data_IF_989971744902
#
_entry.id   IF_989971744902
#
_cell.length_a   1.000
_cell.length_b   1.000
_cell.length_c   1.000
_cell.angle_alpha   90.00
_cell.angle_beta   90.00
_cell.angle_gamma   90.00
#
_symmetry.space_group_name_H-M   'P 1'
#
loop_
_entity.id
_entity.type
_entity.pdbx_description
1 polymer ?
#
# COMPACT_ATOMS: atom_id res chain seq x y z
N UNK A 1 7.36 25.95 5.62
CA UNK A 1 7.71 25.39 6.75
C UNK A 1 7.92 23.62 6.33
N UNK A 2 8.58 23.11 6.30
CA UNK A 2 8.41 21.79 5.85
C UNK A 2 8.53 20.67 7.03
N UNK A 3 7.53 19.53 6.88
CA UNK A 3 7.00 18.27 8.07
C UNK A 3 7.12 17.00 7.23
N UNK A 4 7.10 16.19 7.98
CA UNK A 4 6.27 14.95 7.42
C UNK A 4 5.03 14.60 7.80
N UNK A 5 4.25 13.88 7.02
CA UNK A 5 2.89 12.86 7.45
C UNK A 5 2.77 11.91 8.44
N UNK A 6 4.28 10.94 8.01
CA UNK A 6 4.21 9.37 8.79
C UNK A 6 4.57 10.16 10.17
N UNK A 7 3.77 9.09 11.21
CA UNK A 7 4.48 9.33 12.94
C UNK A 7 5.71 8.23 13.30
N UNK A 8 5.55 7.41 12.39
CA UNK A 8 6.78 6.21 12.20
C UNK A 8 7.46 5.83 11.39
N UNK A 9 8.44 6.99 10.81
CA UNK A 9 9.29 6.54 9.64
C UNK A 9 10.16 5.60 9.61
N UNK A 10 10.60 5.13 10.96
CA UNK A 10 11.63 3.86 10.90
C UNK A 10 11.08 2.82 11.36
N UNK A 11 9.91 3.07 11.60
CA UNK A 11 8.98 1.65 11.91
C UNK A 11 9.26 1.19 14.05
N UNK A 12 9.48 2.35 14.65
CA UNK A 12 10.49 1.56 15.64
C UNK A 12 9.61 1.56 16.48
N UNK A 13 8.09 1.65 16.67
CA UNK A 13 7.10 1.57 17.71
C UNK A 13 6.81 -0.38 17.58
N UNK A 14 6.38 -0.23 16.56
CA UNK A 14 5.59 -1.90 15.92
C UNK A 14 4.84 -1.56 15.04
N UNK A 15 4.20 -3.09 15.27
CA UNK A 15 3.07 -2.87 14.12
C UNK A 15 1.84 -3.75 15.13
N UNK A 16 0.77 -2.87 14.43
CA UNK A 16 -0.67 -3.77 15.05
C UNK A 16 -0.94 -4.52 14.69
N UNK A 17 -1.78 -5.52 14.37
CA UNK A 17 -2.02 -6.85 13.16
C UNK A 17 -3.82 -6.68 12.88
N UNK A 18 -3.97 -7.27 11.91
CA UNK A 18 -5.15 -6.78 11.47
C UNK A 18 -5.74 -8.23 11.19
N UNK A 19 -7.03 -8.31 11.23
CA UNK A 19 -7.75 -9.87 10.81
C UNK A 19 -7.52 -9.96 9.46
N UNK A 20 -7.90 -11.01 9.15
CA UNK A 20 -8.19 -12.11 7.59
C UNK A 20 -9.02 -11.56 6.44
N UNK A 21 -10.03 -10.78 6.72
CA UNK A 21 -10.94 -9.87 6.43
C UNK A 21 -11.90 -8.73 6.74
N UNK A 22 -11.20 -7.93 6.14
CA UNK A 22 -11.63 -6.34 6.56
C UNK A 22 -13.01 -6.00 6.71
N UNK A 23 -14.19 -6.92 6.22
CA UNK A 23 -15.79 -6.14 6.22
C UNK A 23 -16.09 -7.31 7.70
N UNK A 24 -15.69 -8.44 7.81
CA UNK A 24 -16.00 -9.22 8.79
C UNK A 24 -15.31 -9.22 10.21
N UNK A 25 -14.02 -8.74 9.95
CA UNK A 25 -13.16 -8.60 11.21
C UNK A 25 -13.07 -7.09 11.79
N UNK A 26 -13.31 -6.11 10.78
CA UNK A 26 -12.75 -4.85 11.06
C UNK A 26 -11.56 -4.33 10.60
N UNK A 27 -11.60 -3.12 10.96
CA UNK A 27 -10.02 -2.62 11.38
C UNK A 27 -9.49 -2.25 12.42
N UNK A 28 -10.13 -3.45 13.56
CA UNK A 28 -8.97 -2.83 14.84
C UNK A 28 -7.93 -3.91 14.83
N UNK A 29 -7.06 -3.68 16.02
CA UNK A 29 -5.85 -4.48 15.62
C UNK A 29 -6.48 -5.81 16.62
N UNK A 30 -6.36 -6.94 15.77
CA UNK A 30 -6.41 -8.51 16.26
C UNK A 30 -5.09 -8.18 17.36
N UNK A 31 -3.99 -8.13 17.29
CA UNK A 31 -2.70 -8.55 17.78
C UNK A 31 -1.93 -6.80 17.73
N UNK A 32 -0.52 -6.91 19.11
CA UNK A 32 -0.11 -5.77 18.74
C UNK A 32 0.95 -6.22 18.75
N UNK A 33 2.54 -6.01 17.95
CA UNK A 33 3.57 -5.70 18.11
C UNK A 33 4.47 -4.69 18.44
N UNK A 34 4.33 -4.75 19.61
CA UNK A 34 5.54 -3.07 20.50
C UNK A 34 6.29 -3.44 20.37
N UNK A 35 7.44 -2.84 20.03
CA UNK A 35 9.00 -2.88 19.60
C UNK A 35 9.61 -1.72 21.08
N UNK A 36 8.60 -0.67 20.99
CA UNK A 36 9.11 0.12 22.58
C UNK A 36 7.71 0.14 23.29
N UNK A 37 7.67 1.34 24.75
CA UNK A 37 6.55 1.38 25.07
C UNK A 37 5.53 2.52 24.44
N UNK A 38 5.98 2.60 23.44
CA UNK A 38 5.18 3.73 22.65
C UNK A 38 4.09 3.06 22.02
N UNK A 39 3.17 3.26 21.41
CA UNK A 39 1.79 2.47 20.82
C UNK A 39 2.05 2.68 19.04
N UNK A 40 2.18 1.52 18.39
CA UNK A 40 2.38 1.58 17.09
C UNK A 40 1.60 2.24 16.22
N UNK A 41 1.90 3.16 15.21
CA UNK A 41 1.37 3.71 14.57
C UNK A 41 1.09 2.49 12.81
N UNK A 42 1.40 2.03 12.90
CA UNK A 42 1.57 0.87 11.57
C UNK A 42 0.36 -0.23 11.99
N UNK A 43 -0.02 -0.72 10.85
CA UNK A 43 -0.66 -1.90 10.80
C UNK A 43 0.13 -2.77 9.72
N UNK A 44 -0.27 -4.13 10.38
CA UNK A 44 0.28 -5.21 8.97
C UNK A 44 -1.30 -5.93 8.92
N UNK A 45 -1.21 -5.78 7.41
CA UNK A 45 -2.58 -6.48 6.63
C UNK A 45 -2.50 -7.52 6.10
N UNK A 46 -2.87 -8.93 6.67
CA UNK A 46 -2.93 -10.12 5.97
C UNK A 46 -4.17 -10.42 5.08
N UNK A 47 -4.96 -9.48 4.43
CA UNK A 47 -6.18 -9.76 4.14
C UNK A 47 -5.94 -11.10 3.38
N UNK A 48 -6.99 -12.07 3.24
CA UNK A 48 -7.51 -13.42 2.60
C UNK A 48 -6.57 -14.45 2.84
N UNK A 49 -5.84 -14.01 3.75
CA UNK A 49 -4.62 -15.41 4.29
C UNK A 49 -5.18 -16.68 4.32
N UNK A 50 -4.68 -17.57 4.04
CA UNK A 50 -4.80 -19.05 4.81
C UNK A 50 -4.50 -18.89 5.88
N UNK A 51 -3.07 -18.40 6.18
CA UNK A 51 -1.75 -18.43 7.48
C UNK A 51 -2.28 -17.26 8.15
N UNK A 52 -2.21 -17.61 9.42
CA UNK A 52 -2.82 -16.12 10.16
C UNK A 52 -1.13 -15.50 11.31
N UNK A 53 -1.33 -14.88 10.90
CA UNK A 53 0.01 -14.26 11.52
C UNK A 53 0.19 -13.94 12.73
N UNK A 54 -1.67 -13.76 13.46
CA UNK A 54 -1.72 -13.90 14.92
C UNK A 54 -1.20 -15.08 15.46
N UNK A 55 -1.13 -16.31 14.85
CA UNK A 55 -0.20 -17.34 15.50
C UNK A 55 0.84 -17.88 14.83
N UNK A 56 1.44 -16.95 13.96
CA UNK A 56 2.87 -16.95 12.93
C UNK A 56 4.12 -16.50 14.52
N UNK A 57 5.00 -16.18 14.21
CA UNK A 57 6.22 -16.09 14.88
C UNK A 57 6.81 -14.80 15.11
N UNK A 58 7.26 -14.44 15.99
CA UNK A 58 7.90 -13.05 16.12
C UNK A 58 8.80 -12.87 16.67
N UNK A 59 10.12 -12.78 15.73
CA UNK A 59 11.35 -12.31 16.44
C UNK A 59 11.81 -11.41 16.71
N UNK A 60 12.72 -11.22 17.57
CA UNK A 60 13.50 -9.84 17.53
C UNK A 60 15.01 -9.63 18.45
N UNK A 61 16.10 -8.90 17.77
CA UNK A 61 17.01 -9.23 17.99
C UNK A 61 17.60 -7.85 17.97
N UNK A 62 18.68 -7.47 17.87
CA UNK A 62 19.07 -6.38 18.41
C UNK A 62 19.51 -5.36 17.13
N UNK A 63 19.16 -6.25 15.96
CA UNK A 63 19.24 -4.91 14.58
C UNK A 63 18.00 -5.08 13.38
N UNK A 64 17.15 -6.23 13.99
CA UNK A 64 16.00 -5.68 13.52
C UNK A 64 14.49 -7.04 13.99
N UNK A 65 13.65 -6.93 13.24
CA UNK A 65 12.18 -8.01 14.04
C UNK A 65 11.98 -8.06 12.61
N UNK A 66 11.07 -9.47 12.95
CA UNK A 66 10.84 -10.59 11.65
C UNK A 66 9.35 -11.12 12.55
N UNK A 67 8.18 -10.56 12.12
CA UNK A 67 6.76 -11.39 11.70
C UNK A 67 6.63 -12.22 10.80
N UNK A 68 6.25 -13.73 11.21
CA UNK A 68 6.13 -14.74 9.88
C UNK A 68 5.43 -15.68 10.57
N UNK A 69 4.70 -16.46 8.96
CA UNK A 69 4.50 -17.42 9.40
C UNK A 69 5.12 -18.76 8.07
N UNK A 70 3.98 -19.39 7.46
CA UNK A 70 4.39 -20.38 6.68
C UNK A 70 4.92 -19.90 4.82
N UNK A 71 3.88 -18.93 4.83
CA UNK A 71 3.43 -18.33 3.63
C UNK A 71 4.36 -16.60 3.05
N UNK A 72 4.21 -16.34 4.60
CA UNK A 72 5.00 -14.54 4.80
C UNK A 72 5.72 -14.15 5.64
N UNK A 73 6.02 -13.27 5.49
CA UNK A 73 7.35 -12.50 6.71
C UNK A 73 7.17 -10.93 5.88
N UNK A 74 6.94 -10.15 7.20
CA UNK A 74 7.48 -9.01 7.18
C UNK A 74 8.99 -8.53 8.32
N UNK A 75 9.90 -8.28 8.01
CA UNK A 75 11.18 -7.77 8.40
C UNK A 75 11.32 -6.68 8.03
N UNK A 76 12.23 -5.97 9.36
CA UNK A 76 12.45 -4.51 9.41
C UNK A 76 13.50 -4.51 10.41
N UNK A 77 14.59 -3.36 9.20
CA UNK A 77 15.60 -3.45 9.91
C UNK A 77 15.39 -2.09 10.85
N UNK A 78 16.59 -1.99 12.25
CA UNK A 78 16.92 -0.67 12.56
C UNK A 78 17.10 0.66 11.60
N UNK A 79 17.55 0.56 10.70
CA UNK A 79 17.78 1.82 9.57
C UNK A 79 16.62 2.38 9.04
N UNK A 80 15.25 1.26 9.28
CA UNK A 80 13.78 1.78 8.24
C UNK A 80 13.97 0.52 7.21
N UNK A 81 14.87 -0.07 7.17
CA UNK A 81 14.95 -1.28 5.69
C UNK A 81 13.46 -1.90 6.29
N UNK A 82 12.82 -2.44 5.31
CA UNK A 82 11.73 -3.20 5.55
C UNK A 82 11.75 -4.04 4.27
N UNK A 83 11.36 -5.59 4.37
CA UNK A 83 11.05 -6.55 3.51
C UNK A 83 9.96 -7.40 3.47
N UNK A 84 9.42 -7.55 2.83
CA UNK A 84 8.09 -8.03 2.50
C UNK A 84 8.16 -9.06 1.26
N UNK A 85 8.02 -11.05 2.27
CA UNK A 85 7.79 -11.68 1.23
C UNK A 85 6.37 -12.34 1.48
N UNK A 86 5.92 -12.73 0.38
CA UNK A 86 4.61 -13.43 0.29
C UNK A 86 5.05 -14.55 -0.75
N UNK A 87 4.38 -15.82 -0.46
CA UNK A 87 4.42 -17.48 -1.58
C UNK A 87 3.60 -17.75 -1.31
N UNK A 88 2.77 -17.10 -2.10
CA UNK A 88 0.90 -17.24 -2.53
C UNK A 88 1.02 -18.84 -3.09
N UNK A 89 1.54 -19.63 -3.84
CA UNK A 89 1.99 -21.07 -3.56
C UNK A 89 1.67 -21.94 -2.83
N UNK A 90 1.81 -21.30 -1.21
CA UNK A 90 1.49 -21.43 0.28
C UNK A 90 -0.02 -21.37 0.34
N UNK A 91 -0.26 -20.36 -0.16
CA UNK A 91 -1.94 -19.77 0.26
C UNK A 91 -3.31 -20.07 -0.71
N UNK A 92 -2.41 -20.88 -1.62
CA UNK A 92 -3.81 -21.26 -2.83
C UNK A 92 -3.00 -22.64 -2.57
N UNK A 93 -4.11 -23.63 -3.18
CA UNK A 93 -4.71 -25.03 -2.91
C UNK A 93 -4.94 -25.25 -4.49
N UNK A 94 -5.31 -24.24 -5.28
CA UNK A 94 -5.10 -24.31 -6.93
C UNK A 94 -5.52 -23.10 -7.16
N UNK A 95 -4.98 -22.97 -8.25
CA UNK A 95 -5.21 -21.52 -9.23
C UNK A 95 -6.60 -20.64 -8.97
N UNK A 96 -6.57 -19.49 -8.85
CA UNK A 96 -7.49 -19.02 -7.98
C UNK A 96 -8.51 -18.50 -9.55
N UNK A 97 -9.72 -18.43 -9.30
CA UNK A 97 -10.55 -18.25 -10.00
C UNK A 97 -11.22 -16.97 -9.79
N UNK A 98 -11.93 -16.03 -10.95
CA UNK A 98 -11.73 -14.66 -10.93
C UNK A 98 -12.27 -13.83 -9.83
N UNK A 99 -13.71 -14.41 -9.38
CA UNK A 99 -14.55 -14.25 -8.58
C UNK A 99 -13.64 -14.47 -6.52
N UNK A 100 -12.50 -14.99 -6.58
CA UNK A 100 -12.02 -15.19 -5.21
C UNK A 100 -11.23 -13.90 -4.52
N UNK A 101 -11.04 -14.40 -3.33
CA UNK A 101 -10.36 -13.26 -2.77
C UNK A 101 -8.73 -13.81 -2.85
N UNK A 102 -8.31 -13.16 -2.22
CA UNK A 102 -6.18 -12.96 -2.99
C UNK A 102 -5.84 -12.83 -1.55
N UNK A 103 -4.66 -13.07 -1.08
CA UNK A 103 -3.49 -12.80 0.13
C UNK A 103 -3.19 -12.13 -0.18
N UNK A 104 -2.73 -10.93 1.04
CA UNK A 104 -2.48 -9.89 0.72
C UNK A 104 -1.34 -9.76 1.73
N UNK A 105 -0.14 -8.80 1.32
CA UNK A 105 0.81 -8.71 2.81
C UNK A 105 0.65 -6.80 2.78
N UNK A 106 0.43 -6.28 3.50
CA UNK A 106 0.70 -5.06 3.18
C UNK A 106 0.88 -4.35 4.83
N UNK A 107 1.36 -3.32 4.76
CA UNK A 107 1.54 -2.26 6.14
C UNK A 107 0.72 -1.25 5.91
N UNK A 108 -0.06 -0.40 6.73
CA UNK A 108 -1.05 0.87 6.42
C UNK A 108 -0.16 1.58 7.71
N UNK A 109 -1.19 2.69 7.45
CA UNK A 109 -1.26 3.88 8.98
C UNK A 109 -1.97 4.68 8.14
N UNK A 110 -3.16 5.17 9.05
CA UNK A 110 -3.76 6.31 9.07
C UNK A 110 -2.98 7.46 8.96
N UNK A 111 -3.14 9.17 8.76
CA UNK A 111 -2.68 10.58 8.60
C UNK A 111 -3.72 11.14 8.96
N UNK A 112 -3.31 11.72 10.82
CA UNK A 112 -4.44 12.10 11.12
C UNK A 112 -3.82 13.89 11.51
N UNK A 113 -2.78 14.14 11.48
CA UNK A 113 -1.97 15.48 11.55
C UNK A 113 -1.54 15.94 11.15
N UNK A 114 -1.56 16.89 10.51
CA UNK A 114 -1.36 18.07 9.12
C UNK A 114 -1.72 17.57 7.82
N UNK A 115 -2.92 16.52 7.60
CA UNK A 115 -2.68 16.16 6.42
C UNK A 115 -4.12 17.00 5.14
N UNK A 116 -4.07 17.91 5.90
CA UNK A 116 -5.11 18.64 4.47
C UNK A 116 -4.28 19.46 3.80
N UNK A 117 -4.71 19.44 2.72
CA UNK A 117 -4.07 19.33 1.16
C UNK A 117 -4.23 21.34 1.19
N UNK A 118 -4.94 21.75 1.52
CA UNK A 118 -5.19 23.20 1.42
C UNK A 118 -3.90 24.21 1.87
N UNK A 119 -3.36 24.97 1.86
CA UNK A 119 -1.98 25.56 1.89
C UNK A 119 -0.99 25.16 1.44
N UNK A 120 -1.03 23.87 1.23
CA UNK A 120 0.53 23.13 0.92
C UNK A 120 0.62 23.94 -0.82
N UNK A 121 2.17 24.09 -0.71
CA UNK A 121 2.71 24.28 -2.20
C UNK A 121 3.57 22.91 -2.31
N UNK A 122 3.82 22.22 -1.34
CA UNK A 122 4.25 20.66 -2.00
C UNK A 122 4.17 19.53 -0.89
N UNK A 123 3.88 18.53 -1.86
CA UNK A 123 3.47 17.20 -1.05
C UNK A 123 3.97 15.94 -1.54
N UNK A 124 5.26 15.52 -1.23
CA UNK A 124 6.47 14.92 -1.65
C UNK A 124 6.63 13.61 -1.51
N UNK A 125 5.99 12.17 -2.14
CA UNK A 125 6.11 10.78 -1.72
C UNK A 125 7.58 10.27 -2.28
N UNK A 126 8.22 9.55 -1.05
CA UNK A 126 9.56 9.40 -1.61
C UNK A 126 9.88 7.98 -1.05
N UNK A 127 10.06 6.86 -1.52
CA UNK A 127 10.29 5.43 -1.29
C UNK A 127 11.65 5.24 -2.56
N UNK A 128 12.17 3.93 -1.96
CA UNK A 128 13.39 3.42 -2.83
C UNK A 128 12.89 1.54 -2.98
N UNK A 129 12.66 1.18 -3.79
CA UNK A 129 12.10 -0.31 -3.82
C UNK A 129 12.93 -1.08 -4.85
N UNK A 130 13.70 -2.76 -4.33
CA UNK A 130 14.13 -3.27 -4.72
C UNK A 130 13.37 -5.17 -4.85
N UNK A 131 13.42 -5.15 -5.99
CA UNK A 131 12.45 -6.57 -6.05
C UNK A 131 14.05 -7.76 -5.41
N UNK A 132 14.00 -8.40 -4.79
CA UNK A 132 14.88 -9.90 -4.85
C UNK A 132 14.60 -11.05 -5.54
N UNK A 133 13.01 -11.65 -5.02
CA UNK A 133 13.02 -12.99 -5.63
C UNK A 133 11.88 -12.40 -6.35
N UNK A 134 11.59 -13.71 -7.41
CA UNK A 134 10.19 -13.34 -8.25
C UNK A 134 9.85 -15.10 -8.57
N UNK A 135 9.27 -15.90 -8.30
CA UNK A 135 9.04 -17.27 -8.97
C UNK A 135 7.67 -17.19 -9.26
N UNK A 136 7.33 -18.17 -10.23
CA UNK A 136 6.20 -18.34 -11.05
C UNK A 136 5.49 -19.69 -10.81
N UNK A 137 4.95 -20.34 -10.37
CA UNK A 137 4.41 -21.81 -10.21
C UNK A 137 2.94 -22.04 -10.88
N UNK A 138 2.44 -20.81 -11.26
CA UNK A 138 1.34 -21.17 -12.14
C UNK A 138 1.05 -22.07 -13.52
N UNK A 139 2.67 -22.06 -13.72
CA UNK A 139 2.54 -23.15 -15.05
C UNK A 139 1.78 -23.00 -16.17
N UNK A 140 1.18 -24.23 -17.09
CA UNK A 140 0.08 -23.68 -17.91
C UNK A 140 -1.24 -23.10 -17.52
N UNK A 141 -1.18 -23.14 -16.01
CA UNK A 141 -2.98 -22.34 -15.64
C UNK A 141 -2.83 -21.09 -15.40
N UNK A 142 -1.56 -20.13 -15.69
CA UNK A 142 -1.70 -18.66 -15.94
C UNK A 142 -2.57 -18.53 -16.62
N UNK A 143 -3.58 -17.28 -16.17
CA UNK A 143 -4.38 -16.13 -17.29
C UNK A 143 -4.33 -14.97 -16.67
N UNK A 144 -4.42 -14.07 -17.36
CA UNK A 144 -5.03 -12.84 -17.26
C UNK A 144 -5.03 -12.30 -15.96
N UNK A 145 -5.57 -12.19 -14.80
CA UNK A 145 -5.51 -11.90 -13.95
C UNK A 145 -4.68 -12.86 -12.72
N UNK A 146 -4.16 -13.68 -13.06
CA UNK A 146 -3.06 -14.58 -12.31
C UNK A 146 -1.99 -13.55 -11.87
N UNK A 147 -1.89 -12.81 -10.98
CA UNK A 147 -0.77 -11.59 -11.19
C UNK A 147 0.36 -12.03 -9.53
N UNK A 148 1.84 -10.98 -9.28
CA UNK A 148 1.78 -10.62 -8.30
C UNK A 148 2.07 -9.18 -8.47
N UNK A 149 1.49 -8.28 -7.47
CA UNK A 149 1.44 -6.80 -7.41
C UNK A 149 2.30 -6.72 -6.09
N UNK A 150 3.00 -5.43 -6.06
CA UNK A 150 3.72 -4.52 -5.00
C UNK A 150 3.25 -3.10 -5.51
N UNK A 151 2.25 -2.39 -4.78
CA UNK A 151 1.59 -1.29 -4.72
C UNK A 151 1.92 -0.47 -3.51
N UNK A 152 2.11 1.02 -3.93
CA UNK A 152 2.26 1.98 -3.06
C UNK A 152 1.07 2.48 -3.35
N UNK A 153 0.54 2.98 -1.90
CA UNK A 153 -1.02 3.79 -1.75
C UNK A 153 -0.72 5.00 -0.88
N UNK A 154 -1.38 6.12 -1.75
CA UNK A 154 -2.09 7.63 -0.93
C UNK A 154 -3.42 7.64 -0.86
N UNK A 155 -3.96 7.64 0.18
CA UNK A 155 -5.76 7.79 -0.10
C UNK A 155 -5.87 9.50 0.35
N UNK A 156 -6.82 10.53 -0.91
CA UNK A 156 -6.88 11.51 -0.89
C UNK A 156 -8.55 11.65 -0.37
N UNK A 157 -8.92 12.07 0.34
CA UNK A 157 -10.10 12.05 1.01
C UNK A 157 -10.70 13.24 1.47
N UNK A 158 -11.91 13.62 1.11
CA UNK A 158 -13.10 14.77 0.93
C UNK A 158 -13.50 14.20 2.86
N UNK A 159 -12.73 15.43 3.55
CA UNK A 159 -13.30 16.29 4.83
C UNK A 159 -14.25 17.18 5.24
N UNK A 160 -14.68 17.60 4.51
CA UNK A 160 -15.74 18.53 4.11
C UNK A 160 -17.37 17.99 4.52
N UNK A 161 -17.44 18.26 5.49
CA UNK A 161 -19.03 18.01 5.97
C UNK A 161 -20.01 18.32 5.26
N UNK A 162 -19.98 19.45 4.76
CA UNK A 162 -20.77 19.98 3.39
C UNK A 162 -20.68 19.55 2.43
N UNK A 163 -19.69 19.30 1.80
CA UNK A 163 -19.77 18.08 0.85
C UNK A 163 -20.62 17.15 0.07
N UNK A 164 -21.27 17.12 -1.09
CA UNK A 164 -22.10 15.86 -1.74
C UNK A 164 -21.24 14.57 -1.85
N UNK A 165 -19.96 14.81 -1.30
CA UNK A 165 -18.69 14.03 -2.05
C UNK A 165 -18.04 13.51 -0.22
N UNK A 166 -18.37 13.94 0.87
CA UNK A 166 -17.96 13.92 2.00
C UNK A 166 -17.82 12.12 2.84
N UNK A 167 -15.93 12.17 3.32
CA UNK A 167 -15.60 10.92 3.25
C UNK A 167 -15.66 10.09 2.18
N UNK A 168 -16.19 10.33 1.16
CA UNK A 168 -15.29 9.64 -0.49
C UNK A 168 -13.59 10.03 -0.96
N UNK A 169 -13.54 8.88 -0.90
CA UNK A 169 -12.16 9.48 -1.65
C UNK A 169 -11.06 8.95 -2.80
N UNK A 170 -10.39 9.10 -3.29
CA UNK A 170 -9.49 8.47 -4.25
C UNK A 170 -8.35 7.62 -3.73
N UNK A 171 -8.15 6.36 -4.12
CA UNK A 171 -7.07 5.74 -4.36
C UNK A 171 -5.77 5.73 -5.23
N UNK A 172 -4.72 6.78 -4.65
CA UNK A 172 -3.71 7.15 -5.82
C UNK A 172 -2.78 6.22 -5.49
N UNK A 173 -2.67 5.07 -6.65
CA UNK A 173 -2.03 4.36 -6.29
C UNK A 173 -0.54 4.20 -7.39
N UNK A 174 0.68 4.24 -6.53
CA UNK A 174 2.08 3.83 -7.47
C UNK A 174 2.36 2.15 -7.47
N UNK A 175 2.29 1.95 -9.09
CA UNK A 175 2.39 0.28 -9.29
C UNK A 175 3.97 0.31 -9.09
N UNK A 176 4.20 -0.06 -8.49
CA UNK A 176 5.88 -0.52 -8.27
C UNK A 176 6.22 -1.52 -8.82
N UNK A 177 5.33 -2.80 -8.93
CA UNK A 177 5.40 -4.14 -9.43
C UNK A 177 4.31 -4.25 -10.36
N UNK A 178 4.21 -5.23 -11.07
CA UNK A 178 3.25 -6.25 -11.55
C UNK A 178 3.91 -7.06 -12.16
N UNK A 179 3.80 -8.61 -12.14
CA UNK A 179 4.37 -9.29 -13.34
C UNK A 179 3.85 -9.73 -14.19
N UNK A 180 3.03 -9.18 -14.65
CA UNK A 180 2.62 -9.12 -16.17
C UNK A 180 3.30 -7.75 -17.32
N UNK A 181 3.91 -6.66 -16.53
CA UNK A 181 4.41 -5.91 -17.02
C UNK A 181 5.60 -5.18 -16.71
N UNK A 182 6.69 -4.85 -17.15
CA UNK A 182 8.08 -4.19 -17.47
C UNK A 182 7.62 -2.96 -16.81
N UNK A 183 6.77 -1.85 -16.93
CA UNK A 183 5.83 -1.52 -16.27
C UNK A 183 4.22 -0.85 -16.06
N UNK A 184 4.04 -0.50 -14.87
CA UNK A 184 1.99 -1.27 -15.36
C UNK A 184 1.36 -0.04 -16.43
N UNK A 185 0.49 -0.13 -16.97
CA UNK A 185 -0.09 0.99 -17.94
C UNK A 185 -0.64 2.00 -16.63
N UNK A 186 -1.40 3.33 -17.39
CA UNK A 186 -2.41 4.41 -16.40
C UNK A 186 -3.59 3.32 -16.37
N UNK A 187 -4.24 3.67 -14.99
CA UNK A 187 -5.43 2.75 -14.81
C UNK A 187 -6.08 3.70 -14.30
N UNK A 188 -7.53 3.64 -14.51
CA UNK A 188 -8.60 4.68 -13.63
C UNK A 188 -9.61 3.56 -13.85
N UNK A 189 -9.83 3.00 -12.50
CA UNK A 189 -11.20 2.42 -12.67
C UNK A 189 -12.24 2.32 -11.25
N UNK A 190 -13.14 2.21 -10.88
CA UNK A 190 -13.81 2.04 -9.87
C UNK A 190 -13.04 0.45 -9.21
N UNK A 191 -12.96 0.79 -7.82
CA UNK A 191 -12.37 -0.32 -6.65
C UNK A 191 -13.49 -0.84 -6.47
N UNK A 192 -13.81 -2.03 -5.76
CA UNK A 192 -15.05 -2.69 -5.18
C UNK A 192 -14.34 -3.33 -3.98
N UNK A 193 -13.54 -3.18 -3.65
CA UNK A 193 -13.13 -3.27 -2.08
C UNK A 193 -14.37 -3.07 -1.06
N UNK A 194 -14.82 -1.96 -1.80
CA UNK A 194 -16.03 -1.24 -0.72
C UNK A 194 -16.98 -1.34 -1.26
N UNK A 195 -18.58 -1.67 -0.64
CA UNK A 195 -19.98 -1.86 -1.03
C UNK A 195 -20.14 -0.73 -2.10
N UNK A 196 -20.00 0.72 -1.95
CA UNK A 196 -20.10 1.31 -2.56
C UNK A 196 -19.14 1.65 -3.99
N UNK A 197 -18.05 1.21 -3.85
CA UNK A 197 -16.81 1.38 -4.75
C UNK A 197 -16.46 2.61 -4.35
N UNK A 198 -14.72 3.05 -4.90
CA UNK A 198 -14.11 3.88 -4.69
C UNK A 198 -13.36 4.61 -5.97
N UNK A 199 -13.11 5.56 -6.06
CA UNK A 199 -12.17 5.91 -7.64
C UNK A 199 -10.75 5.41 -6.83
N UNK A 200 -10.26 4.29 -8.51
CA UNK A 200 -8.81 4.33 -8.40
C UNK A 200 -7.99 5.34 -9.52
N UNK A 201 -6.97 5.56 -8.74
CA UNK A 201 -5.89 6.69 -10.15
C UNK A 201 -4.68 5.92 -9.61
N UNK A 202 -4.35 5.02 -10.94
CA UNK A 202 -3.25 4.25 -10.44
C UNK A 202 -2.00 5.27 -11.86
N UNK A 203 -0.75 5.96 -11.18
CA UNK A 203 -0.19 6.08 -11.92
C UNK A 203 0.26 5.31 -13.51
N UNK A 204 0.59 5.57 -14.38
CA UNK A 204 1.76 4.74 -15.54
C UNK A 204 3.54 4.42 -14.77
N UNK A 205 3.72 3.34 -14.50
CA UNK A 205 5.23 3.07 -14.31
C UNK A 205 5.89 3.85 -14.71
N UNK A 206 6.10 3.95 -15.91
CA UNK A 206 6.99 4.63 -16.65
C UNK A 206 6.85 6.41 -16.49
N UNK A 207 5.75 6.73 -15.71
CA UNK A 207 6.14 8.06 -15.59
C UNK A 207 6.74 8.23 -13.83
N UNK A 208 6.57 7.52 -13.00
CA UNK A 208 7.30 7.66 -12.07
C UNK A 208 8.99 7.02 -11.30
N UNK A 209 8.79 5.63 -12.01
CA UNK A 209 9.82 4.78 -11.86
C UNK A 209 11.28 5.22 -12.61
N UNK A 210 12.29 5.49 -12.63
CA UNK A 210 13.09 5.86 -13.20
C UNK A 210 14.14 4.66 -13.95
N UNK A 211 13.87 3.31 -13.78
CA UNK A 211 14.43 2.15 -14.65
C UNK A 211 13.03 1.01 -13.27
N UNK A 212 12.92 -0.62 -14.25
CA UNK A 212 12.40 -1.38 -13.70
C UNK A 212 12.35 -1.84 -12.09
N UNK A 213 12.07 -2.65 -11.16
CA UNK A 213 12.62 -2.93 -10.15
C UNK A 213 13.12 -4.43 -10.70
N UNK A 214 12.56 -5.07 -11.87
CA UNK A 214 12.73 -6.16 -12.39
C UNK A 214 14.28 -6.45 -12.35
N UNK A 215 15.17 -5.45 -12.26
CA UNK A 215 16.39 -5.22 -12.76
C UNK A 215 17.44 -5.50 -11.36
N UNK A 216 16.28 -5.71 -10.25
CA UNK A 216 17.06 -6.03 -9.34
C UNK A 216 17.85 -5.08 -8.23
N UNK A 217 18.00 -4.03 -8.82
CA UNK A 217 17.92 -2.65 -8.78
C UNK A 217 17.45 -1.90 -7.59
N UNK A 218 18.39 -1.33 -6.82
CA UNK A 218 17.08 0.24 -6.08
C UNK A 218 16.73 0.83 -6.81
N UNK A 219 15.18 1.23 -7.07
CA UNK A 219 14.50 1.82 -7.90
C UNK A 219 13.95 2.77 -7.22
N UNK A 220 14.51 4.12 -6.86
CA UNK A 220 13.73 5.34 -6.51
C UNK A 220 12.53 6.07 -6.79
N UNK A 221 11.55 5.76 -6.13
CA UNK A 221 10.17 7.19 -6.84
C UNK A 221 10.59 8.20 -5.91
N UNK A 222 9.50 9.36 -6.34
CA UNK A 222 10.01 11.04 -5.88
C UNK A 222 9.09 11.37 -6.59
N UNK A 223 7.84 11.61 -6.18
CA UNK A 223 6.65 12.46 -6.59
C UNK A 223 6.29 13.23 -5.76
N UNK A 224 6.04 14.83 -6.73
CA UNK A 224 5.20 15.86 -5.77
C UNK A 224 3.65 15.49 -6.38
N UNK A 225 2.68 14.90 -5.73
CA UNK A 225 1.64 15.14 -5.71
C UNK A 225 0.65 16.07 -5.74
N UNK A 226 0.95 17.68 -5.31
CA UNK A 226 0.61 18.94 -5.53
C UNK A 226 0.09 18.46 -6.82
N UNK A 227 0.97 18.69 -7.90
CA UNK A 227 1.13 19.03 -9.12
C UNK A 227 0.41 17.95 -9.74
N UNK A 228 0.03 16.71 -9.52
CA UNK A 228 -1.01 15.66 -9.99
C UNK A 228 -2.60 15.74 -9.35
N UNK A 229 -2.14 16.43 -8.41
CA UNK A 229 -3.95 16.12 -7.72
C UNK A 229 -5.33 17.24 -8.62
N UNK A 230 -4.62 18.24 -9.46
CA UNK A 230 -5.77 18.69 -9.85
C UNK A 230 -6.30 17.66 -11.18
N UNK A 231 -5.03 17.28 -11.98
CA UNK A 231 -5.63 15.77 -12.84
C UNK A 231 -6.59 14.50 -12.20
N UNK A 232 -5.37 14.12 -10.73
CA UNK A 232 -6.50 13.10 -10.24
C UNK A 232 -7.65 13.28 -10.13
N UNK A 233 -8.31 14.40 -9.15
CA UNK A 233 -9.72 15.12 -9.05
C UNK A 233 -10.42 15.13 -10.11
N UNK A 234 -10.42 15.64 -11.54
CA UNK A 234 -10.67 15.78 -12.48
C UNK A 234 -11.48 14.13 -12.99
N UNK A 235 -10.31 13.82 -13.01
CA UNK A 235 -10.62 12.20 -13.63
C UNK A 235 -11.67 11.28 -12.84
N UNK A 236 -11.94 11.51 -11.64
CA UNK A 236 -12.96 10.88 -10.61
C UNK A 236 -13.84 11.52 -10.96
N UNK A 237 -13.88 12.81 -10.94
CA UNK A 237 -15.23 13.57 -11.44
C UNK A 237 -15.95 13.46 -13.06
N UNK A 238 -14.80 13.53 -14.12
CA UNK A 238 -15.20 12.83 -15.41
C UNK A 238 -15.96 11.93 -15.66
N UNK A 239 -15.76 10.33 -14.55
CA UNK A 239 -16.10 9.32 -13.97
C UNK A 239 -17.58 9.22 -13.19
N UNK A 240 -17.93 10.10 -12.63
CA UNK A 240 -18.94 10.30 -11.18
C UNK A 240 -18.52 10.40 -9.94
N UNK A 241 -17.35 10.53 -9.65
CA UNK A 241 -16.54 9.97 -8.34
C UNK A 241 -16.34 11.53 -8.07
N UNK A 242 -16.33 11.36 -6.76
CA UNK A 242 -16.00 12.62 -5.78
C UNK A 242 -16.72 14.24 -6.30
N UNK A 243 -17.70 14.07 -7.09
CA UNK A 243 -18.66 15.49 -8.10
C UNK A 243 -18.77 16.57 -6.76
N UNK A 244 -18.63 16.56 -5.80
CA UNK A 244 -18.87 17.60 -4.72
C UNK A 244 -17.39 18.37 -3.96
N UNK A 245 -17.00 17.61 -4.32
CA UNK A 245 -15.32 17.87 -4.30
C UNK A 245 -14.11 18.83 -4.52
N UNK A 246 -13.82 19.66 -3.68
CA UNK A 246 -12.59 20.59 -4.17
C UNK A 246 -11.46 20.35 -3.84
N UNK A 247 -10.30 20.66 -4.47
CA UNK A 247 -9.57 20.57 -3.99
C UNK A 247 -8.58 21.57 -2.63
N UNK A 248 -9.33 21.83 -2.13
CA UNK A 248 -9.31 22.26 -0.62
C UNK A 248 -10.03 21.99 0.44
N UNK A 249 -11.07 21.05 -0.10
CA UNK A 249 -11.60 19.76 0.74
C UNK A 249 -10.36 18.47 1.07
N UNK A 250 -9.98 18.33 0.43
CA UNK A 250 -9.01 16.91 0.76
C UNK A 250 -7.87 17.05 1.93
N UNK A 251 -8.23 15.76 2.01
CA UNK A 251 -6.83 15.38 3.00
C UNK A 251 -6.24 14.24 2.53
N UNK A 252 -4.82 13.79 2.76
CA UNK A 252 -4.18 12.53 2.58
C UNK A 252 -4.50 12.14 3.92
N UNK A 253 -5.74 10.69 3.82
CA UNK A 253 -6.09 10.57 4.90
C UNK A 253 -5.29 9.03 5.55
N UNK A 254 -4.46 8.54 4.30
CA UNK A 254 -3.72 7.03 4.89
C UNK A 254 -2.95 7.31 3.63
N UNK A 255 -1.96 5.60 4.12
CA UNK A 255 -1.36 5.35 3.30
C UNK A 255 -1.04 4.09 3.75
N UNK A 256 -1.27 2.96 2.11
CA UNK A 256 -0.74 1.58 2.37
C UNK A 256 0.08 1.18 1.52
N UNK A 257 1.17 0.01 1.80
CA UNK A 257 2.19 -0.30 0.52
C UNK A 257 2.35 -2.10 1.00
N UNK A 258 2.20 -2.52 -0.09
CA UNK A 258 2.78 -4.04 -0.05
C UNK A 258 2.35 -4.85 -1.26
N UNK A 259 2.19 -6.36 -0.82
CA UNK A 259 2.30 -7.42 -2.28
C UNK A 259 0.30 -7.99 -1.67
N UNK A 260 -0.57 -7.67 -3.49
CA UNK A 260 -1.20 -8.28 -3.50
C UNK A 260 -0.96 -9.45 -4.33
N UNK A 261 -1.53 -10.57 -4.33
CA UNK A 261 -0.88 -11.69 -5.26
C UNK A 261 -2.05 -12.20 -6.00
N UNK A 262 -2.82 -12.95 -6.91
CA UNK A 262 -4.00 -13.16 -7.29
C UNK A 262 -3.31 -14.62 -7.86
N UNK A 263 -2.08 -14.77 -8.33
CA UNK A 263 -1.59 -16.47 -8.63
C UNK A 263 -0.42 -16.72 -7.90
N UNK A 264 -0.30 -17.66 -7.94
CA UNK A 264 0.49 -18.75 -6.90
C UNK A 264 2.42 -18.02 -7.72
N UNK A 265 2.49 -17.17 -6.66
CA UNK A 265 3.49 -16.47 -6.74
C UNK A 265 4.53 -16.21 -5.75
N UNK A 266 5.71 -16.52 -5.53
CA UNK A 266 6.63 -16.64 -4.64
C UNK A 266 7.67 -15.44 -4.55
N UNK A 267 7.62 -14.45 -4.12
CA UNK A 267 8.07 -12.72 -3.93
C UNK A 267 8.53 -11.85 -2.84
N UNK A 268 9.73 -11.70 -3.00
CA UNK A 268 10.35 -10.76 -1.88
C UNK A 268 10.83 -9.31 -2.70
N UNK A 269 10.40 -8.42 -1.81
CA UNK A 269 10.43 -6.89 -1.90
C UNK A 269 11.37 -6.29 -0.72
N UNK A 270 12.25 -4.88 -1.15
CA UNK A 270 12.53 -4.55 -0.16
C UNK A 270 12.42 -3.33 -0.09
N UNK A 271 12.15 -2.42 0.77
CA UNK A 271 11.56 -1.27 0.45
C UNK A 271 12.83 -0.29 2.00
N UNK A 272 12.56 1.24 1.54
CA UNK A 272 13.88 2.00 2.53
C UNK A 272 13.26 3.51 2.28
N UNK A 273 13.45 4.26 2.58
CA UNK A 273 13.42 5.40 3.10
C UNK A 273 12.25 6.70 2.76
N UNK A 274 11.19 5.38 2.95
CA UNK A 274 9.63 5.64 2.88
C UNK A 274 9.55 7.25 3.62
N UNK A 275 8.80 7.87 3.07
CA UNK A 275 8.60 9.95 3.26
C UNK A 275 7.25 10.24 2.80
N UNK A 276 6.42 11.05 3.56
CA UNK A 276 5.63 11.77 2.88
C UNK A 276 5.93 13.08 3.36
N UNK A 277 6.10 13.92 3.00
CA UNK A 277 6.33 15.19 3.14
C UNK A 277 6.16 16.52 2.48
N UNK A 278 5.15 17.08 3.42
CA UNK A 278 4.52 18.41 2.98
C UNK A 278 5.22 19.79 3.24
N UNK A 279 4.94 20.81 2.37
CA UNK A 279 5.81 21.96 2.58
C UNK A 279 4.14 22.85 2.62
N UNK A 280 4.36 23.89 3.67
CA UNK A 280 3.23 24.94 3.38
C UNK A 280 3.97 26.04 2.59
N UNK A 281 2.66 26.88 1.75
CA UNK A 281 3.15 28.47 0.93
C UNK A 281 4.26 28.87 2.19
#
# INVERSE_FOLDING_TARGET
MRFHLLADRKFRRGFHLKGLNSLRDGHAPIRTFAFKKDVPAWFVCQWNSKYNLKEGNFEKNKTSFRLFDESKSLTVQKDGEMIFTLDASKEYDAPRAPSQPWPHLLIEQEITENNKIFGLKKLVCKASFCLQELENFMGEQEEEHHTTQFVWVITLKDENPSSASYNHFIWVIFPIFDSRYEFSPLFMNQDMALPDGEFIYCFAGKSILPHSVRDKKWTKVSVDLMGHIPTILAAAQSKGYMLGTKMEDLTVSSTNMGFEITGTFACTMRVKDVTITAQRR
#
